data_IF_823909315904
#
_entry.id   IF_823909315904
#
_cell.length_a   1.000
_cell.length_b   1.000
_cell.length_c   1.000
_cell.angle_alpha   90.00
_cell.angle_beta   90.00
_cell.angle_gamma   90.00
#
_symmetry.space_group_name_H-M   'P 1'
#
loop_
_entity.id
_entity.type
_entity.pdbx_description
1 polymer ?
#
# COMPACT_ATOMS: atom_id res chain seq x y z
N UNK A 1 -55.41 -7.82 -48.67
CA UNK A 1 -55.74 -7.78 -47.55
C UNK A 1 -54.87 -9.36 -46.89
N UNK A 2 -54.27 -9.89 -45.79
CA UNK A 2 -53.34 -9.18 -45.45
C UNK A 2 -51.88 -10.07 -45.56
N UNK A 3 -50.75 -9.53 -45.29
CA UNK A 3 -49.53 -10.33 -45.46
C UNK A 3 -49.32 -10.95 -43.83
N UNK A 4 -48.83 -12.02 -44.47
CA UNK A 4 -48.04 -12.68 -42.70
C UNK A 4 -46.75 -12.94 -43.37
N UNK A 5 -45.64 -12.11 -42.81
CA UNK A 5 -44.30 -12.24 -42.27
C UNK A 5 -43.74 -13.05 -41.64
N UNK A 6 -43.71 -14.34 -41.37
CA UNK A 6 -42.99 -15.25 -40.60
C UNK A 6 -41.55 -14.07 -39.36
N UNK A 7 -41.42 -13.37 -38.86
CA UNK A 7 -40.68 -13.47 -38.38
C UNK A 7 -40.20 -13.90 -36.93
N UNK A 8 -38.82 -14.39 -37.76
CA UNK A 8 -38.17 -15.39 -36.91
C UNK A 8 -37.31 -14.15 -35.53
N UNK A 9 -37.67 -14.20 -34.52
CA UNK A 9 -37.08 -13.43 -33.42
C UNK A 9 -36.21 -14.81 -33.22
N UNK A 10 -34.81 -14.16 -33.49
CA UNK A 10 -33.60 -15.31 -32.98
C UNK A 10 -33.54 -14.50 -31.66
N UNK A 11 -33.41 -14.94 -30.68
CA UNK A 11 -33.27 -14.71 -29.38
C UNK A 11 -31.70 -14.47 -28.98
N UNK A 12 -31.17 -12.63 -29.64
CA UNK A 12 -30.03 -12.65 -28.94
C UNK A 12 -30.27 -12.54 -27.13
N UNK A 13 -29.59 -13.45 -26.61
CA UNK A 13 -29.19 -13.65 -25.43
C UNK A 13 -27.98 -13.04 -25.59
N UNK A 14 -27.64 -12.56 -24.49
CA UNK A 14 -26.62 -12.09 -24.11
C UNK A 14 -25.72 -12.77 -23.20
N UNK A 15 -24.60 -13.27 -24.12
CA UNK A 15 -23.78 -13.66 -23.45
C UNK A 15 -22.64 -12.80 -22.44
N UNK A 16 -23.71 -12.26 -21.76
CA UNK A 16 -23.10 -11.67 -20.07
C UNK A 16 -21.40 -12.55 -20.10
N UNK A 17 -20.33 -12.03 -20.24
CA UNK A 17 -19.19 -12.30 -20.74
C UNK A 17 -19.29 -12.73 -19.13
N UNK A 18 -18.62 -13.84 -19.10
CA UNK A 18 -18.24 -14.70 -17.69
C UNK A 18 -16.63 -14.09 -17.27
N UNK A 19 -16.73 -12.62 -16.78
CA UNK A 19 -15.56 -12.28 -16.38
C UNK A 19 -15.04 -13.53 -15.54
N UNK A 20 -14.07 -13.84 -15.86
CA UNK A 20 -13.70 -15.60 -15.03
C UNK A 20 -13.05 -14.73 -14.18
N UNK A 21 -13.07 -14.14 -12.97
CA UNK A 21 -13.30 -13.95 -11.99
C UNK A 21 -11.74 -14.43 -10.99
N UNK A 22 -10.89 -14.38 -11.47
CA UNK A 22 -9.42 -15.48 -11.17
C UNK A 22 -8.88 -14.19 -10.56
N UNK A 23 -8.94 -14.16 -9.37
CA UNK A 23 -8.58 -13.40 -8.17
C UNK A 23 -7.76 -13.90 -7.78
N UNK A 24 -6.41 -12.96 -8.23
CA UNK A 24 -4.87 -13.35 -7.84
C UNK A 24 -4.52 -12.42 -6.45
N UNK A 25 -3.32 -12.69 -6.54
CA UNK A 25 -3.16 -11.62 -4.95
C UNK A 25 -2.90 -10.04 -5.64
N UNK A 26 -4.06 -9.50 -6.36
CA UNK A 26 -4.37 -8.32 -6.66
C UNK A 26 -4.89 -7.48 -5.51
N UNK A 27 -3.96 -6.58 -5.06
CA UNK A 27 -4.80 -5.76 -3.60
C UNK A 27 -4.95 -4.76 -4.48
N UNK A 28 -6.11 -3.97 -4.23
CA UNK A 28 -6.35 -2.50 -4.13
C UNK A 28 -7.44 -1.92 -3.44
N UNK A 29 -7.04 -0.92 -2.53
CA UNK A 29 -7.90 -0.32 -1.47
C UNK A 29 -7.15 1.01 -1.82
N UNK A 30 -8.24 2.34 -0.97
CA UNK A 30 -8.32 3.15 -0.74
C UNK A 30 -7.58 3.70 0.72
N UNK A 31 -7.32 4.77 0.52
CA UNK A 31 -6.59 5.52 1.65
C UNK A 31 -7.52 5.50 2.89
N UNK A 32 -8.67 6.13 2.77
CA UNK A 32 -9.67 5.13 3.86
C UNK A 32 -10.01 4.12 4.35
N UNK A 33 -10.01 2.93 3.74
CA UNK A 33 -10.10 2.10 3.40
C UNK A 33 -8.78 1.05 4.36
N UNK A 34 -7.45 1.43 3.97
CA UNK A 34 -6.64 1.30 5.33
C UNK A 34 -6.68 1.80 6.44
N UNK A 35 -7.36 3.30 6.53
CA UNK A 35 -7.09 4.16 7.89
C UNK A 35 -8.57 3.43 8.58
N UNK A 36 -9.61 2.66 7.82
CA UNK A 36 -10.04 1.62 8.52
C UNK A 36 -9.86 0.63 9.79
N UNK A 37 -8.74 -0.01 8.46
CA UNK A 37 -8.25 -1.13 9.05
C UNK A 37 -7.44 -1.02 9.58
N UNK A 38 -6.51 0.06 10.03
CA UNK A 38 -5.73 0.33 11.10
C UNK A 38 -5.96 0.96 12.19
N UNK A 39 -7.21 1.72 12.29
CA UNK A 39 -8.08 2.07 12.95
C UNK A 39 -8.38 0.64 14.02
N UNK A 40 -8.56 -0.75 13.01
CA UNK A 40 -9.15 -1.50 13.94
C UNK A 40 -7.94 -3.00 14.62
N UNK A 41 -6.82 -2.55 13.85
CA UNK A 41 -5.70 -3.38 14.19
C UNK A 41 -4.96 -2.83 15.54
N UNK A 42 -5.25 -0.89 15.32
CA UNK A 42 -4.53 -0.19 16.51
C UNK A 42 -5.34 -0.23 17.17
N UNK A 43 -6.74 -0.76 17.66
CA UNK A 43 -7.72 -0.58 18.47
C UNK A 43 -8.30 0.91 18.61
N UNK A 44 -8.04 1.63 17.81
CA UNK A 44 -8.15 3.05 17.93
C UNK A 44 -9.72 3.53 18.37
N UNK A 45 -10.49 4.37 19.30
CA UNK A 45 -11.44 4.75 19.25
C UNK A 45 -12.28 4.88 18.75
N UNK A 46 -13.73 4.62 18.27
CA UNK A 46 -14.35 4.77 17.17
C UNK A 46 -14.53 5.75 17.17
N UNK A 47 -14.56 6.65 17.28
CA UNK A 47 -15.07 8.29 17.84
C UNK A 47 -14.22 8.77 16.82
N UNK A 48 -12.75 8.56 16.94
CA UNK A 48 -11.89 8.90 16.42
C UNK A 48 -11.83 9.12 14.89
N UNK A 49 -12.48 7.59 13.94
CA UNK A 49 -12.72 7.36 12.90
C UNK A 49 -13.44 8.16 12.11
N UNK A 50 -14.66 9.26 12.97
CA UNK A 50 -15.38 9.61 12.03
C UNK A 50 -14.57 11.01 12.28
N UNK A 51 -13.80 11.39 12.75
CA UNK A 51 -12.43 12.68 12.80
C UNK A 51 -11.93 11.97 11.53
N UNK A 52 -11.23 11.14 11.66
CA UNK A 52 -10.06 10.78 10.45
C UNK A 52 -11.19 10.57 8.94
N UNK A 53 -12.73 9.86 9.12
CA UNK A 53 -13.11 9.65 7.79
C UNK A 53 -13.66 11.64 7.42
N UNK A 54 -13.71 12.88 7.85
CA UNK A 54 -13.89 13.85 7.76
C UNK A 54 -12.24 14.55 7.05
N UNK A 55 -11.83 14.11 7.03
CA UNK A 55 -9.88 14.17 6.78
C UNK A 55 -9.13 15.02 7.70
N UNK A 56 -10.17 14.74 9.08
CA UNK A 56 -9.17 15.70 10.11
C UNK A 56 -8.03 14.70 10.67
N UNK A 57 -6.93 15.15 10.47
CA UNK A 57 -5.71 14.22 10.82
C UNK A 57 -4.79 15.14 12.31
N UNK A 58 -5.37 14.92 13.46
CA UNK A 58 -4.44 16.05 14.54
C UNK A 58 -3.27 15.26 14.87
N UNK A 59 -2.20 16.46 15.01
CA UNK A 59 -0.75 15.69 15.75
C UNK A 59 -0.61 15.22 16.79
N UNK A 60 -1.58 14.10 17.24
CA UNK A 60 -1.04 12.97 18.51
C UNK A 60 -0.60 11.65 18.27
N UNK A 61 -0.11 11.58 19.68
CA UNK A 61 0.25 10.27 19.21
C UNK A 61 0.16 8.91 18.05
N UNK A 62 -1.62 8.50 18.91
CA UNK A 62 -2.05 8.11 18.07
C UNK A 62 -2.47 8.27 16.73
N UNK A 63 -2.79 9.86 15.88
CA UNK A 63 -2.92 9.52 15.00
C UNK A 63 -1.56 9.31 14.27
N UNK A 64 -0.53 10.19 14.88
CA UNK A 64 0.69 9.50 14.38
C UNK A 64 0.90 8.26 13.49
N UNK A 65 1.06 7.34 14.78
CA UNK A 65 1.05 5.98 14.44
C UNK A 65 -0.34 5.28 13.57
N UNK A 66 -1.37 5.77 13.78
CA UNK A 66 -2.13 5.44 12.90
C UNK A 66 -2.03 5.75 11.11
N UNK A 67 -1.46 6.71 11.35
CA UNK A 67 -0.70 7.26 9.63
C UNK A 67 0.49 6.26 9.15
N UNK A 68 1.01 6.05 10.48
CA UNK A 68 2.53 5.21 10.25
C UNK A 68 1.52 3.72 9.43
N UNK A 69 0.79 2.85 10.05
CA UNK A 69 0.36 2.02 10.12
C UNK A 69 -0.43 1.59 8.39
N UNK A 70 -0.77 3.61 7.97
CA UNK A 70 -1.50 3.23 6.46
C UNK A 70 -0.24 3.46 5.88
N UNK A 71 0.53 3.86 6.07
CA UNK A 71 1.80 4.27 4.90
C UNK A 71 2.48 2.91 4.89
N UNK A 72 2.10 1.78 6.18
CA UNK A 72 3.34 0.63 6.31
C UNK A 72 2.36 -0.31 5.25
N UNK A 73 0.94 -0.50 5.39
CA UNK A 73 -0.40 -1.00 4.68
C UNK A 73 -0.45 -1.11 3.37
N UNK A 74 0.13 0.70 3.07
CA UNK A 74 -0.34 1.37 1.28
C UNK A 74 1.07 1.50 0.59
N UNK A 75 2.09 0.40 1.21
CA UNK A 75 3.58 0.40 0.75
C UNK A 75 3.85 1.48 0.65
N UNK A 76 3.72 3.14 0.98
CA UNK A 76 4.06 4.14 0.77
C UNK A 76 5.15 4.28 2.16
N UNK A 77 5.52 4.15 3.11
CA UNK A 77 6.20 3.95 3.87
C UNK A 77 6.56 2.69 4.10
N UNK A 78 8.54 2.69 4.61
CA UNK A 78 9.63 1.59 4.89
C UNK A 78 10.05 1.70 6.51
N UNK A 79 10.15 1.07 7.22
CA UNK A 79 10.87 1.36 8.00
C UNK A 79 12.69 1.24 8.18
N UNK A 80 12.94 0.70 6.85
CA UNK A 80 14.67 0.70 6.39
C UNK A 80 14.59 1.65 5.76
N UNK A 81 13.95 2.11 4.69
CA UNK A 81 13.92 2.87 3.59
C UNK A 81 13.18 4.27 3.25
N UNK A 82 12.29 4.21 4.45
CA UNK A 82 11.69 5.33 4.56
C UNK A 82 10.40 5.58 3.69
N UNK A 83 9.99 6.74 2.82
CA UNK A 83 9.41 7.16 2.06
C UNK A 83 9.71 6.40 0.74
N UNK A 84 8.42 5.45 0.16
CA UNK A 84 8.31 5.25 -1.50
C UNK A 84 7.96 6.09 -2.09
N UNK A 85 7.79 6.95 -3.03
CA UNK A 85 7.57 8.08 -3.74
C UNK A 85 6.45 7.25 -4.66
N UNK A 86 6.77 6.28 -5.38
CA UNK A 86 6.06 5.69 -6.30
C UNK A 86 4.58 5.33 -5.79
N UNK A 87 4.62 4.66 -4.45
CA UNK A 87 3.66 4.22 -3.98
C UNK A 87 2.69 5.90 -3.28
N UNK A 88 3.06 6.88 -2.74
CA UNK A 88 3.11 7.83 -1.80
C UNK A 88 1.35 8.71 -2.96
N UNK A 89 2.00 8.67 -4.64
CA UNK A 89 1.37 9.74 -5.55
C UNK A 89 0.49 8.95 -5.89
N UNK A 90 0.42 7.49 -5.46
CA UNK A 90 -0.85 6.90 -5.85
C UNK A 90 -2.22 7.29 -5.19
N UNK A 91 -1.79 8.01 -3.97
CA UNK A 91 -3.14 8.35 -3.34
C UNK A 91 -3.49 10.27 -2.80
N UNK A 92 -2.70 10.87 -4.14
CA UNK A 92 -2.81 11.74 -4.42
C UNK A 92 -2.70 12.55 -5.23
N UNK A 93 -4.15 13.31 -5.72
CA UNK A 93 -4.49 13.83 -6.97
C UNK A 93 -3.73 15.53 -6.61
N UNK A 94 -3.19 16.26 -7.78
CA UNK A 94 -2.57 17.58 -7.49
C UNK A 94 -3.86 18.24 -8.06
N UNK A 95 -3.94 19.27 -7.70
CA UNK A 95 -5.19 20.50 -7.32
C UNK A 95 -4.92 21.25 -8.98
N UNK A 96 -6.01 20.96 -9.93
CA UNK A 96 -6.30 21.56 -11.50
C UNK A 96 -5.74 22.78 -11.47
N UNK A 97 -4.47 23.04 -12.16
CA UNK A 97 -3.98 23.88 -12.63
C UNK A 97 -2.72 24.45 -11.65
N UNK A 98 -2.86 23.63 -10.47
CA UNK A 98 -1.00 23.41 -9.66
C UNK A 98 -0.17 23.22 -10.27
N UNK A 99 0.90 23.87 -10.57
CA UNK A 99 2.36 23.39 -11.26
C UNK A 99 3.52 23.38 -10.14
N UNK A 100 3.31 23.53 -8.54
CA UNK A 100 4.06 24.35 -7.89
C UNK A 100 4.39 23.25 -7.06
N UNK A 101 2.95 22.24 -7.07
CA UNK A 101 2.66 20.77 -5.90
C UNK A 101 3.75 20.53 -5.72
N UNK A 102 4.73 20.01 -6.78
CA UNK A 102 5.98 18.73 -6.72
C UNK A 102 7.31 19.67 -5.66
N UNK A 103 7.06 20.65 -6.34
CA UNK A 103 8.19 21.57 -5.52
C UNK A 103 8.02 22.15 -3.84
N UNK A 104 6.78 22.47 -3.66
CA UNK A 104 6.45 22.45 -2.29
C UNK A 104 6.23 21.54 -1.15
N UNK A 105 5.90 20.38 -1.97
CA UNK A 105 6.08 18.98 -1.36
C UNK A 105 7.71 18.73 -1.00
N UNK A 106 8.29 18.59 -1.87
CA UNK A 106 10.07 18.70 -1.88
C UNK A 106 10.61 19.36 -0.73
N UNK A 107 10.01 20.28 -0.77
CA UNK A 107 10.74 21.64 0.35
C UNK A 107 10.41 21.53 1.61
N UNK A 108 8.91 20.82 1.77
CA UNK A 108 8.16 20.27 3.03
C UNK A 108 8.84 19.08 3.75
N UNK A 109 9.11 18.19 3.03
CA UNK A 109 10.02 16.64 3.30
C UNK A 109 11.69 16.92 3.48
N UNK A 110 11.67 18.36 2.79
CA UNK A 110 13.32 18.29 3.28
C UNK A 110 13.15 18.88 4.84
N UNK A 111 12.64 19.87 4.70
CA UNK A 111 12.55 20.75 6.36
C UNK A 111 11.80 20.02 7.72
N UNK A 112 10.79 19.03 7.05
CA UNK A 112 10.05 18.23 8.25
C UNK A 112 10.51 16.84 8.20
N UNK A 113 11.04 16.13 7.35
CA UNK A 113 11.64 15.05 7.28
C UNK A 113 12.48 14.69 7.28
N UNK A 114 13.48 15.44 6.57
CA UNK A 114 14.71 14.56 6.30
C UNK A 114 15.91 15.66 7.11
N UNK A 115 15.50 16.92 7.34
CA UNK A 115 16.25 17.69 8.50
C UNK A 115 16.48 17.93 9.92
N UNK A 116 14.67 16.87 9.60
CA UNK A 116 14.61 17.10 11.18
C UNK A 116 14.48 16.12 12.28
N UNK A 117 15.12 16.36 13.45
CA UNK A 117 16.37 15.18 14.19
C UNK A 117 14.18 14.79 14.91
N UNK A 118 13.41 13.62 13.95
CA UNK A 118 12.33 13.36 14.15
C UNK A 118 12.68 12.16 14.59
N UNK A 119 11.77 11.50 16.01
CA UNK A 119 12.29 10.81 16.94
C UNK A 119 11.87 9.27 16.46
N UNK A 120 10.90 9.23 16.20
CA UNK A 120 10.46 7.86 15.65
C UNK A 120 9.61 7.75 14.02
N UNK A 121 9.78 5.94 13.88
CA UNK A 121 8.74 6.41 12.45
C UNK A 121 7.42 6.63 12.51
N UNK A 122 6.45 6.77 13.69
CA UNK A 122 5.29 7.22 13.77
C UNK A 122 5.40 9.21 12.97
N UNK A 123 6.00 9.42 14.22
CA UNK A 123 6.09 10.81 13.48
C UNK A 123 6.87 11.31 11.99
N UNK A 124 7.78 10.46 11.89
CA UNK A 124 8.64 10.77 10.00
C UNK A 124 7.33 10.16 9.22
N UNK A 125 6.19 9.03 9.21
CA UNK A 125 5.76 8.92 8.43
C UNK A 125 4.20 9.64 8.44
N UNK A 126 4.16 10.23 9.80
CA UNK A 126 3.18 11.38 9.86
C UNK A 126 3.50 12.68 9.11
N UNK A 127 4.45 13.15 9.40
CA UNK A 127 5.21 14.70 8.73
C UNK A 127 5.30 14.27 7.01
N UNK A 128 5.53 13.23 7.08
CA UNK A 128 5.89 13.09 5.34
C UNK A 128 4.10 13.02 4.26
N UNK A 129 3.23 12.42 5.28
CA UNK A 129 2.16 12.57 4.74
C UNK A 129 1.12 13.58 4.93
N UNK A 130 1.46 14.65 6.02
CA UNK A 130 1.15 15.82 6.20
C UNK A 130 1.88 17.05 5.06
N UNK A 131 3.18 16.63 4.42
CA UNK A 131 3.70 17.30 3.73
C UNK A 131 2.48 17.43 2.05
N UNK A 132 2.57 15.57 2.29
CA UNK A 132 1.46 15.42 0.74
C UNK A 132 0.09 15.95 1.15
N UNK A 133 -0.75 15.84 1.88
CA UNK A 133 -1.73 16.03 2.00
C UNK A 133 -1.82 17.61 1.96
N UNK A 134 -1.18 18.70 2.61
CA UNK A 134 -1.17 20.15 2.09
C UNK A 134 -0.57 21.12 1.05
N UNK A 135 0.61 20.52 0.24
CA UNK A 135 1.19 20.46 -0.71
C UNK A 135 1.01 20.26 -2.24
N UNK A 136 0.99 18.48 -1.78
CA UNK A 136 0.68 18.11 -3.33
C UNK A 136 -0.36 17.86 -3.87
N UNK A 137 -1.78 17.60 -3.19
CA UNK A 137 -3.33 17.52 -3.69
C UNK A 137 -4.07 17.01 -2.79
N UNK A 138 -5.30 16.63 -3.15
CA UNK A 138 -6.22 16.00 -2.34
C UNK A 138 -6.15 14.04 -2.26
N UNK A 139 -6.63 13.40 -1.21
CA UNK A 139 -6.66 12.19 -1.15
C UNK A 139 -7.58 11.66 -2.42
N UNK A 140 -6.85 10.74 -3.33
CA UNK A 140 -7.88 9.43 -3.96
C UNK A 140 -8.39 9.11 -3.06
N UNK A 141 -9.79 9.09 -3.85
CA UNK A 141 -11.10 8.41 -3.13
C UNK A 141 -11.06 6.93 -3.57
N UNK A 142 -11.45 6.77 -4.64
CA UNK A 142 -11.29 5.15 -5.29
C UNK A 142 -9.79 4.17 -4.88
N UNK A 143 -10.60 2.83 -4.87
CA UNK A 143 -9.00 2.12 -4.53
C UNK A 143 -7.85 2.11 -5.30
N UNK A 144 -6.82 2.09 -4.77
CA UNK A 144 -5.29 1.92 -5.62
C UNK A 144 -4.47 0.89 -5.78
N UNK A 145 -3.82 0.39 -6.80
CA UNK A 145 -3.20 -0.66 -6.54
C UNK A 145 -2.39 -0.93 -5.29
N UNK A 146 -2.17 -1.37 -4.37
CA UNK A 146 -1.33 -2.04 -3.66
C UNK A 146 -0.06 -3.00 -3.80
N UNK A 147 1.24 -2.87 -4.10
CA UNK A 147 2.11 -3.82 -5.09
C UNK A 147 2.59 -4.56 -3.52
N UNK A 148 2.41 -5.98 -3.93
CA UNK A 148 2.97 -7.25 -3.31
C UNK A 148 4.41 -7.33 -2.48
N UNK A 149 4.46 -7.62 -2.01
CA UNK A 149 5.55 -7.56 -0.59
C UNK A 149 6.61 -8.89 -1.86
N UNK A 150 8.09 -8.67 -1.43
CA UNK A 150 8.51 -9.76 -2.38
C UNK A 150 7.95 -11.13 -1.97
N UNK A 151 7.98 -11.27 -0.49
CA UNK A 151 7.08 -13.05 -0.49
C UNK A 151 5.60 -13.42 -1.06
N UNK A 152 5.27 -12.32 -0.69
CA UNK A 152 3.84 -12.35 -1.71
C UNK A 152 3.97 -13.15 -3.49
N UNK A 153 4.72 -11.77 -3.83
CA UNK A 153 5.09 -12.20 -5.27
C UNK A 153 5.41 -13.40 -5.18
N UNK A 154 6.45 -13.93 -4.81
CA UNK A 154 7.29 -15.16 -5.00
C UNK A 154 6.27 -16.64 -4.76
N UNK A 155 5.37 -16.18 -3.79
CA UNK A 155 4.09 -17.45 -3.82
C UNK A 155 3.13 -16.85 -5.42
N UNK A 156 3.11 -16.06 -5.66
CA UNK A 156 2.49 -16.19 -6.96
C UNK A 156 2.77 -16.46 -8.35
N UNK A 157 4.44 -16.19 -7.62
CA UNK A 157 4.92 -16.81 -9.11
C UNK A 157 5.30 -18.38 -9.11
N UNK A 158 5.20 -18.96 -7.71
CA UNK A 158 5.40 -20.21 -7.40
C UNK A 158 4.04 -21.10 -7.72
N UNK A 159 2.85 -20.15 -7.56
CA UNK A 159 1.32 -20.77 -7.67
C UNK A 159 1.33 -20.74 -9.50
N UNK A 160 1.56 -19.89 -10.26
CA UNK A 160 2.07 -19.90 -11.88
C UNK A 160 2.91 -21.30 -12.38
N UNK A 161 4.38 -21.26 -11.31
CA UNK A 161 5.29 -22.40 -11.73
C UNK A 161 4.40 -23.94 -11.83
N UNK A 162 3.46 -24.03 -10.92
CA UNK A 162 2.25 -25.02 -10.25
C UNK A 162 1.69 -25.36 -11.64
N UNK A 163 0.86 -24.23 -11.66
CA UNK A 163 -0.35 -24.36 -13.04
C UNK A 163 0.06 -24.67 -13.81
N UNK A 164 1.24 -24.01 -14.17
CA UNK A 164 1.43 -24.38 -15.73
C UNK A 164 2.03 -25.20 -16.04
N UNK A 165 2.88 -25.97 -14.58
CA UNK A 165 3.31 -27.29 -14.70
C UNK A 165 4.60 -26.90 -15.51
N UNK A 166 5.51 -26.20 -15.27
CA UNK A 166 6.68 -26.01 -15.82
C UNK A 166 7.48 -27.02 -15.51
N UNK A 167 8.32 -27.94 -16.74
CA UNK A 167 9.41 -28.63 -16.34
C UNK A 167 9.96 -28.71 -15.49
N UNK A 168 10.60 -30.04 -15.35
CA UNK A 168 11.66 -29.94 -13.81
C UNK A 168 12.90 -29.39 -14.23
N UNK A 169 13.46 -29.62 -15.73
CA UNK A 169 14.57 -29.44 -16.23
C UNK A 169 14.48 -27.62 -16.70
N UNK A 170 13.43 -26.81 -16.82
CA UNK A 170 13.47 -25.70 -16.99
C UNK A 170 13.44 -24.95 -16.17
N UNK A 171 12.26 -25.74 -14.37
CA UNK A 171 12.66 -25.08 -13.28
C UNK A 171 14.05 -25.25 -12.52
N UNK A 172 15.28 -26.20 -13.22
CA UNK A 172 16.63 -26.03 -12.83
C UNK A 172 17.51 -24.83 -13.85
N UNK A 173 16.51 -24.08 -14.76
CA UNK A 173 17.64 -23.04 -15.47
C UNK A 173 16.86 -22.03 -14.45
N UNK A 174 15.93 -21.85 -14.86
CA UNK A 174 15.03 -20.82 -13.80
C UNK A 174 15.79 -20.63 -12.35
N UNK A 175 16.16 -21.20 -11.50
CA UNK A 175 16.69 -21.59 -10.47
C UNK A 175 18.23 -21.20 -10.18
N UNK A 176 18.71 -21.16 -11.64
CA UNK A 176 19.93 -20.57 -11.68
C UNK A 176 20.11 -19.21 -12.24
N UNK A 177 18.79 -18.40 -12.90
CA UNK A 177 19.15 -17.08 -13.38
C UNK A 177 19.16 -17.20 -14.85
N UNK A 178 18.71 -18.76 -15.37
CA UNK A 178 18.59 -18.80 -16.85
C UNK A 178 16.99 -18.59 -17.06
N UNK A 179 16.63 -17.78 -17.64
CA UNK A 179 14.74 -17.80 -18.41
C UNK A 179 14.97 -18.05 -19.68
N UNK A 180 14.99 -18.92 -20.52
CA UNK A 180 15.44 -19.07 -22.02
C UNK A 180 13.79 -18.28 -22.59
N UNK A 181 14.04 -17.79 -24.20
CA UNK A 181 12.68 -17.87 -24.46
C UNK A 181 11.52 -18.80 -24.89
N UNK A 182 11.12 -19.15 -24.15
CA UNK A 182 10.22 -20.44 -24.85
C UNK A 182 8.49 -20.41 -24.32
N UNK A 183 8.10 -20.84 -24.70
CA UNK A 183 6.06 -20.35 -24.47
C UNK A 183 6.54 -20.80 -22.95
N UNK A 184 6.59 -21.68 -22.20
CA UNK A 184 6.26 -21.55 -20.76
C UNK A 184 7.22 -20.61 -20.26
N UNK A 185 7.90 -19.68 -20.53
CA UNK A 185 8.65 -18.69 -20.03
C UNK A 185 8.03 -17.40 -20.14
N UNK A 186 7.25 -17.70 -21.69
CA UNK A 186 6.16 -16.48 -21.96
C UNK A 186 4.82 -16.55 -21.15
N UNK A 187 4.18 -17.51 -20.85
CA UNK A 187 3.15 -17.90 -20.08
C UNK A 187 3.68 -17.75 -18.82
N UNK A 188 4.73 -18.07 -18.07
CA UNK A 188 4.81 -17.67 -16.94
C UNK A 188 5.27 -15.69 -16.41
N UNK A 189 5.46 -15.03 -17.35
CA UNK A 189 5.29 -13.74 -17.24
C UNK A 189 4.09 -13.35 -17.28
N UNK A 190 3.24 -13.35 -18.13
CA UNK A 190 1.76 -13.58 -18.23
C UNK A 190 1.04 -13.99 -16.93
N UNK A 191 1.06 -14.99 -16.50
CA UNK A 191 0.26 -15.63 -15.48
C UNK A 191 0.65 -15.03 -13.99
N UNK A 192 2.15 -14.71 -13.94
CA UNK A 192 2.76 -13.65 -12.85
C UNK A 192 1.65 -12.28 -12.75
N UNK A 193 2.14 -11.34 -14.29
CA UNK A 193 1.56 -10.32 -14.28
C UNK A 193 0.22 -10.26 -13.99
N UNK A 194 -0.46 -11.21 -14.53
CA UNK A 194 -2.31 -11.48 -14.15
C UNK A 194 -2.49 -11.75 -12.91
N UNK A 195 -1.49 -12.70 -11.98
CA UNK A 195 -1.59 -12.87 -10.91
C UNK A 195 -1.75 -11.73 -9.82
N UNK A 196 -0.75 -11.09 -9.90
CA UNK A 196 -0.24 -9.70 -9.45
C UNK A 196 -0.66 -8.50 -9.82
N UNK A 197 -1.86 -8.74 -10.56
CA UNK A 197 -2.49 -7.48 -11.46
C UNK A 197 -2.02 -6.32 -12.19
N UNK A 198 -0.90 -6.34 -12.97
CA UNK A 198 0.06 -5.94 -13.66
C UNK A 198 -0.37 -6.26 -15.21
N UNK A 199 -1.66 -7.04 -15.41
CA UNK A 199 -1.84 -7.21 -16.85
C UNK A 199 -3.44 -7.48 -16.21
N UNK A 200 -4.22 -6.67 -17.54
CA UNK A 200 -5.74 -7.21 -17.80
C UNK A 200 -6.09 -7.22 -19.02
N UNK A 201 -6.85 -8.26 -19.88
CA UNK A 201 -7.32 -8.03 -21.13
C UNK A 201 -7.47 -7.56 -21.55
N UNK A 202 -8.34 -6.28 -21.16
CA UNK A 202 -8.82 -4.81 -21.70
C UNK A 202 -7.63 -4.24 -21.64
N UNK A 203 -6.85 -3.87 -21.07
CA UNK A 203 -5.43 -3.00 -21.04
C UNK A 203 -4.76 -3.17 -21.62
N UNK A 204 -4.37 -4.69 -21.98
CA UNK A 204 -2.99 -5.20 -21.41
C UNK A 204 -1.89 -5.21 -20.03
N UNK A 205 -0.46 -4.65 -20.44
CA UNK A 205 0.06 -4.34 -19.36
C UNK A 205 0.06 -2.65 -18.85
N UNK A 206 -0.10 -2.78 -17.54
CA UNK A 206 -0.18 -1.83 -16.60
C UNK A 206 1.20 -1.25 -16.42
N UNK A 207 1.39 -0.42 -17.04
CA UNK A 207 3.02 0.59 -16.47
C UNK A 207 2.56 1.38 -15.50
N UNK A 208 1.71 1.68 -15.28
CA UNK A 208 1.99 2.59 -13.69
C UNK A 208 1.68 1.29 -12.93
N UNK A 209 1.22 0.40 -12.71
CA UNK A 209 1.53 -0.77 -11.47
C UNK A 209 2.66 -1.01 -11.92
N UNK A 210 3.35 -0.94 -13.21
CA UNK A 210 4.74 -1.57 -12.81
C UNK A 210 5.60 -0.32 -11.78
N UNK A 211 5.14 1.44 -12.17
CA UNK A 211 5.83 1.93 -11.29
C UNK A 211 5.22 2.14 -10.12
N UNK A 212 4.48 1.29 -9.58
CA UNK A 212 4.15 1.61 -8.27
C UNK A 212 5.15 0.35 -7.46
N UNK A 213 5.31 -1.11 -8.35
CA UNK A 213 5.82 -2.08 -7.67
C UNK A 213 6.85 -1.70 -7.56
N UNK A 214 7.62 -1.14 -8.34
CA UNK A 214 8.89 -0.57 -8.10
C UNK A 214 9.79 0.43 -7.20
N UNK A 215 9.04 0.21 -5.96
CA UNK A 215 8.94 1.16 -4.77
C UNK A 215 10.17 2.12 -4.72
N UNK A 216 11.62 1.39 -4.95
CA UNK A 216 12.82 1.84 -4.41
C UNK A 216 13.29 2.99 -5.83
N UNK A 217 12.42 2.83 -6.70
CA UNK A 217 13.37 3.35 -8.03
C UNK A 217 12.10 4.76 -8.65
N UNK A 218 11.92 5.42 -8.24
CA UNK A 218 11.28 6.59 -8.63
C UNK A 218 11.38 7.02 -10.48
N UNK A 219 11.47 5.78 -10.94
CA UNK A 219 11.59 5.87 -12.36
C UNK A 219 9.90 6.30 -13.42
N UNK A 220 10.37 7.78 -13.94
CA UNK A 220 9.22 8.08 -14.80
C UNK A 220 9.48 7.73 -15.58
N UNK A 221 10.13 6.93 -16.69
CA UNK A 221 10.10 6.27 -17.52
C UNK A 221 8.74 5.37 -18.07
N UNK A 222 8.74 4.48 -17.05
CA UNK A 222 7.35 3.81 -16.72
C UNK A 222 6.04 4.49 -17.37
N UNK A 223 6.08 6.05 -17.17
CA UNK A 223 5.04 6.99 -17.48
C UNK A 223 5.31 7.21 -18.47
N UNK A 224 6.14 7.66 -19.04
CA UNK A 224 6.45 8.01 -20.64
C UNK A 224 5.51 7.77 -21.79
N UNK A 225 5.40 8.83 -23.20
CA UNK A 225 4.66 8.43 -24.15
C UNK A 225 5.24 7.12 -24.79
N UNK A 226 6.50 7.02 -24.72
CA UNK A 226 7.24 6.09 -25.14
C UNK A 226 7.56 4.88 -25.06
N UNK A 227 7.66 4.65 -23.82
CA UNK A 227 7.42 3.20 -23.31
C UNK A 227 5.93 2.86 -23.53
N UNK A 228 4.73 4.26 -23.15
CA UNK A 228 3.16 3.30 -23.71
C UNK A 228 3.21 3.15 -25.16
N UNK A 229 3.96 4.14 -26.13
CA UNK A 229 3.87 3.65 -27.30
C UNK A 229 4.40 2.03 -27.77
N UNK A 230 5.45 1.45 -27.40
CA UNK A 230 6.06 0.54 -27.45
C UNK A 230 5.46 -0.41 -26.83
N UNK A 231 4.78 -0.16 -25.43
CA UNK A 231 3.39 -1.90 -25.13
C UNK A 231 2.16 -1.49 -26.23
N UNK A 232 2.00 -0.33 -26.84
CA UNK A 232 0.71 -0.10 -27.49
C UNK A 232 1.31 -0.55 -29.09
N UNK A 233 2.39 -0.72 -29.52
CA UNK A 233 2.90 -1.56 -30.37
C UNK A 233 2.69 -3.37 -30.58
N UNK A 234 3.57 -3.40 -29.67
CA UNK A 234 3.48 -4.97 -28.40
C UNK A 234 2.03 -5.28 -28.50
N UNK A 235 1.06 -4.78 -28.28
CA UNK A 235 -0.34 -5.31 -28.15
C UNK A 235 -0.74 -4.99 -29.17
N UNK A 236 -0.90 -3.94 -30.11
CA UNK A 236 -0.66 -4.28 -31.59
C UNK A 236 -0.33 -5.17 -32.76
N UNK A 237 0.48 -5.69 -31.96
CA UNK A 237 1.27 -7.10 -32.93
C UNK A 237 0.44 -8.00 -33.60
N UNK A 238 -0.53 -8.37 -33.18
CA UNK A 238 -1.18 -9.60 -32.73
C UNK A 238 -1.04 -10.70 -32.39
N UNK A 239 0.36 -11.05 -31.34
CA UNK A 239 1.05 -11.72 -30.60
C UNK A 239 -0.31 -12.70 -29.74
N UNK A 240 0.13 -13.66 -29.50
CA UNK A 240 -0.66 -14.25 -28.16
C UNK A 240 -0.14 -13.92 -26.80
N UNK A 241 -1.28 -13.62 -26.04
CA UNK A 241 -1.13 -12.75 -24.96
C UNK A 241 0.23 -13.14 -23.77
N UNK A 242 0.23 -14.60 -23.44
CA UNK A 242 1.91 -14.96 -23.02
C UNK A 242 3.09 -14.28 -23.70
N UNK A 243 3.31 -13.96 -25.11
CA UNK A 243 4.05 -12.71 -25.90
C UNK A 243 4.14 -11.95 -25.82
N UNK A 244 2.46 -11.11 -25.69
CA UNK A 244 2.54 -9.72 -25.56
C UNK A 244 2.90 -9.20 -24.38
N UNK A 245 2.75 -9.84 -23.09
CA UNK A 245 3.82 -9.60 -21.47
C UNK A 245 4.97 -10.00 -21.99
N UNK A 246 5.51 -11.03 -22.45
CA UNK A 246 6.99 -11.16 -22.41
C UNK A 246 7.85 -10.30 -23.26
N UNK A 247 7.11 -9.71 -24.48
CA UNK A 247 7.79 -8.52 -25.46
C UNK A 247 7.64 -7.46 -24.64
N UNK A 248 6.39 -7.31 -24.18
CA UNK A 248 6.38 -5.98 -23.14
C UNK A 248 7.25 -6.06 -22.19
N UNK A 249 7.93 -6.57 -21.60
CA UNK A 249 9.08 -6.84 -20.23
C UNK A 249 10.33 -6.33 -21.02
N UNK A 250 10.98 -7.44 -22.05
CA UNK A 250 11.91 -7.43 -22.75
C UNK A 250 12.47 -6.24 -23.56
N UNK A 251 11.02 -5.62 -24.80
CA UNK A 251 11.47 -4.83 -25.52
C UNK A 251 11.36 -3.29 -25.41
N UNK A 252 10.19 -3.18 -24.05
CA UNK A 252 9.89 -1.81 -23.98
C UNK A 252 10.57 -1.49 -22.24
N UNK A 253 10.10 -2.25 -21.33
CA UNK A 253 10.97 -2.36 -19.92
C UNK A 253 12.42 -2.66 -19.76
N UNK A 254 13.25 -2.70 -20.60
CA UNK A 254 14.44 -3.06 -20.69
C UNK A 254 15.16 -1.82 -19.97
N UNK A 255 15.99 -1.97 -19.08
CA UNK A 255 16.52 -1.00 -18.25
C UNK A 255 16.31 0.19 -17.54
N UNK A 256 14.33 0.11 -17.36
CA UNK A 256 13.56 0.77 -16.53
C UNK A 256 13.39 0.40 -14.87
N UNK A 257 13.39 1.05 -14.39
CA UNK A 257 13.30 0.99 -12.70
C UNK A 257 13.76 -0.50 -12.13
N UNK A 258 13.73 -1.42 -11.70
CA UNK A 258 13.79 -2.57 -11.00
C UNK A 258 13.38 -3.63 -12.11
N UNK A 259 14.91 -3.70 -13.75
CA UNK A 259 14.72 -4.36 -14.60
C UNK A 259 14.76 -6.02 -14.24
N UNK A 260 15.60 -6.48 -13.22
CA UNK A 260 16.00 -7.55 -12.57
C UNK A 260 14.51 -8.24 -11.78
N UNK A 261 13.18 -7.56 -11.67
CA UNK A 261 12.45 -7.69 -10.43
C UNK A 261 12.13 -9.10 -10.89
N UNK A 262 11.46 -9.45 -12.15
CA UNK A 262 10.60 -10.71 -12.46
C UNK A 262 11.25 -11.39 -12.09
N UNK A 263 12.58 -11.47 -13.24
CA UNK A 263 13.91 -12.65 -12.61
C UNK A 263 14.25 -13.18 -11.75
N UNK A 264 14.14 -12.34 -10.40
CA UNK A 264 14.29 -12.89 -9.08
C UNK A 264 13.65 -13.13 -8.75
N UNK A 265 12.26 -12.79 -8.78
CA UNK A 265 11.18 -13.58 -7.85
C UNK A 265 10.62 -14.45 -8.75
N UNK A 266 11.12 -15.28 -10.26
CA UNK A 266 11.10 -16.35 -10.76
C UNK A 266 12.09 -17.13 -10.56
N UNK A 267 13.12 -16.86 -10.26
CA UNK A 267 14.36 -17.67 -10.19
C UNK A 267 14.01 -18.21 -8.73
N UNK A 268 13.59 -17.51 -7.39
CA UNK A 268 13.62 -17.86 -6.05
C UNK A 268 12.43 -18.67 -6.08
N UNK A 269 10.86 -18.53 -6.91
CA UNK A 269 10.03 -19.84 -6.77
C UNK A 269 10.21 -20.68 -7.49
N UNK A 270 11.40 -20.74 -8.26
CA UNK A 270 11.95 -22.18 -9.27
C UNK A 270 12.90 -22.56 -8.24
N UNK A 271 13.34 -22.18 -6.81
CA UNK A 271 14.25 -22.80 -5.72
C UNK A 271 13.04 -23.48 -5.09
N UNK A 272 12.19 -22.89 -4.56
CA UNK A 272 10.92 -23.56 -3.92
C UNK A 272 10.37 -24.93 -4.28
N UNK A 273 9.87 -24.48 -6.03
CA UNK A 273 9.18 -25.59 -6.58
C UNK A 273 10.36 -26.71 -6.94
N UNK A 274 11.69 -26.61 -7.08
CA UNK A 274 12.40 -27.49 -6.63
C UNK A 274 12.56 -28.28 -5.38
N UNK A 275 12.84 -27.85 -4.66
CA UNK A 275 12.71 -27.86 -2.99
C UNK A 275 11.73 -29.35 -2.63
N UNK A 276 10.42 -28.29 -2.90
CA UNK A 276 9.23 -29.05 -2.91
C UNK A 276 9.10 -30.32 -3.56
N UNK A 277 9.42 -30.26 -5.28
CA UNK A 277 9.89 -31.90 -5.62
C UNK A 277 10.90 -33.10 -4.43
N UNK A 278 11.54 -32.22 -3.93
CA UNK A 278 12.54 -32.97 -2.94
C UNK A 278 11.27 -33.64 -1.60
N UNK A 279 10.24 -33.10 -1.41
CA UNK A 279 9.48 -33.13 -0.10
C UNK A 279 8.18 -33.50 -0.53
N UNK A 280 8.05 -34.58 -1.88
CA UNK A 280 7.59 -35.72 -1.65
C UNK A 280 6.92 -36.56 -0.93
N UNK A 281 5.99 -36.32 0.07
CA UNK A 281 5.53 -37.26 0.78
C UNK A 281 6.19 -38.90 1.50
N UNK A 282 7.62 -38.53 2.21
CA UNK A 282 8.15 -40.24 2.31
C UNK A 282 6.97 -40.98 2.88
N UNK A 283 6.76 -41.54 2.47
CA UNK A 283 6.12 -43.08 2.72
C UNK A 283 7.63 -43.45 3.22
N UNK A 284 7.22 -43.64 4.70
CA UNK A 284 8.20 -44.73 5.58
C UNK A 284 7.55 -45.97 5.06
N UNK A 285 8.59 -46.52 3.95
CA UNK A 285 7.71 -47.97 3.49
C UNK A 285 8.46 -48.86 5.14
N UNK A 286 7.33 -48.63 5.97
CA UNK A 286 7.34 -49.53 7.13
C UNK A 286 7.68 -51.22 6.77
N UNK A 287 8.43 -51.97 6.63
CA UNK A 287 8.58 -53.67 5.65
C UNK A 287 7.59 -54.34 7.08
N UNK A 288 6.17 -54.65 6.08
CA UNK A 288 5.04 -55.36 6.68
C UNK A 288 5.79 -56.85 7.33
N UNK A 289 5.46 -56.41 9.12
CA UNK A 289 4.88 -57.65 9.27
C UNK A 289 3.73 -58.50 9.34
N UNK A 290 3.66 -59.79 8.69
CA UNK A 290 3.01 -60.66 8.52
C UNK A 290 1.99 -60.82 10.03
N UNK A 291 0.82 -59.89 10.70
CA UNK A 291 0.12 -60.42 11.51
C UNK A 291 -1.44 -59.36 11.12
N UNK A 292 -2.51 -60.20 11.01
CA UNK A 292 -3.63 -59.52 10.72
C UNK A 292 -4.25 -59.37 11.90
N UNK A 293 -4.43 -58.00 13.00
CA UNK A 293 -5.71 -57.45 13.77
C UNK A 293 -6.29 -56.77 12.81
N UNK A 294 -7.67 -56.43 12.92
CA UNK A 294 -8.39 -55.32 12.16
C UNK A 294 -8.01 -54.28 13.48
N UNK A 295 -8.31 -53.12 13.18
CA UNK A 295 -8.08 -51.80 14.25
C UNK A 295 -9.08 -51.14 13.59
N UNK A 296 -10.27 -51.05 14.35
CA UNK A 296 -11.48 -50.15 13.55
C UNK A 296 -11.43 -48.65 13.42
N UNK A 297 -11.85 -47.89 11.97
CA UNK A 297 -10.94 -46.88 11.57
C UNK A 297 -11.91 -45.69 12.23
N UNK A 298 -11.93 -45.03 13.26
CA UNK A 298 -13.01 -44.25 13.81
C UNK A 298 -12.64 -42.52 12.91
N UNK A 299 -13.42 -42.41 12.34
CA UNK A 299 -13.27 -41.31 11.41
C UNK A 299 -13.35 -40.08 12.39
N UNK A 300 -12.74 -39.35 12.50
CA UNK A 300 -13.21 -38.10 13.53
C UNK A 300 -13.49 -36.72 12.16
N UNK A 301 -14.81 -36.49 12.17
CA UNK A 301 -15.35 -35.67 11.25
C UNK A 301 -15.23 -34.03 12.30
N UNK A 302 -14.62 -33.33 11.57
CA UNK A 302 -14.80 -31.81 12.56
C UNK A 302 -15.39 -31.32 12.57
N UNK A 303 -16.97 -31.01 12.35
CA UNK A 303 -18.35 -31.22 12.61
C UNK A 303 -19.14 -30.71 13.78
N UNK A 304 -18.27 -31.10 14.85
CA UNK A 304 -18.99 -30.52 16.22
C UNK A 304 -18.35 -30.28 17.39
N UNK A 305 -18.12 -28.43 17.47
CA UNK A 305 -18.42 -28.19 19.16
C UNK A 305 -19.16 -27.15 19.57
N UNK A 306 -19.71 -27.26 20.27
CA UNK A 306 -20.10 -27.01 21.11
C UNK A 306 -19.88 -26.90 22.19
N UNK A 307 -19.29 -25.20 23.09
CA UNK A 307 -18.63 -26.04 24.63
C UNK A 307 -19.33 -25.79 25.55
N UNK A 308 -19.13 -27.00 26.25
CA UNK A 308 -19.83 -27.74 27.50
C UNK A 308 -19.03 -27.23 28.55
N UNK A 309 -19.36 -26.06 29.51
CA UNK A 309 -18.00 -25.22 30.61
C UNK A 309 -18.01 -26.67 31.51
N UNK A 310 -16.32 -26.90 32.21
CA UNK A 310 -16.03 -27.52 33.33
C UNK A 310 -16.78 -26.65 34.13
N UNK A 311 -17.06 -27.95 35.51
CA UNK A 311 -17.52 -27.20 37.02
C UNK A 311 -15.98 -27.04 37.65
N UNK A 312 -15.68 -26.38 38.93
CA UNK A 312 -14.67 -26.60 39.33
C UNK A 312 -14.58 -27.73 40.59
N UNK A 313 -13.49 -28.39 40.97
CA UNK A 313 -12.87 -28.94 42.01
C UNK A 313 -11.86 -28.64 42.77
N UNK A 314 -11.68 -27.76 43.65
CA UNK A 314 -9.84 -27.68 44.14
C UNK A 314 -9.51 -28.72 45.17
N UNK A 315 -8.74 -29.38 44.84
CA UNK A 315 -7.40 -29.57 46.47
C UNK A 315 -6.03 -29.54 46.18
N UNK A 316 -4.89 -29.05 47.02
CA UNK A 316 -4.98 -28.42 47.92
C UNK A 316 -3.39 -27.52 47.79
N UNK A 317 -3.51 -26.75 48.56
CA UNK A 317 -1.72 -25.98 48.39
C UNK A 317 -0.69 -26.74 49.21
N UNK A 318 0.73 -26.76 48.13
CA UNK A 318 2.08 -27.20 48.79
C UNK A 318 2.90 -25.86 48.71
N UNK A 319 3.86 -26.24 49.07
CA UNK A 319 4.50 -24.50 49.45
C UNK A 319 5.64 -24.65 48.20
N UNK A 320 5.93 -22.69 48.29
CA UNK A 320 6.65 -22.12 47.04
C UNK A 320 8.28 -23.24 47.55
N UNK A 321 8.66 -23.13 46.11
CA UNK A 321 10.17 -23.35 45.92
C UNK A 321 10.90 -22.45 46.12
N UNK A 322 12.00 -22.19 46.81
CA UNK A 322 12.89 -20.70 46.66
C UNK A 322 13.93 -21.12 45.75
N UNK A 323 13.86 -20.39 44.60
CA UNK A 323 14.95 -20.30 43.34
C UNK A 323 15.80 -19.14 43.59
N UNK A 324 17.22 -19.83 43.63
CA UNK A 324 18.28 -19.21 43.33
C UNK A 324 18.84 -18.43 42.65
N UNK A 325 18.97 -16.88 42.75
CA UNK A 325 18.78 -15.62 41.66
C UNK A 325 20.37 -16.12 41.16
N UNK A 326 20.07 -16.28 39.67
CA UNK A 326 21.37 -16.73 38.86
C UNK A 326 21.33 -15.37 38.25
N UNK A 327 22.65 -14.17 38.31
CA UNK A 327 22.71 -12.98 37.55
C UNK A 327 23.26 -13.79 36.36
N UNK A 328 22.51 -13.35 35.03
CA UNK A 328 23.04 -13.78 34.05
C UNK A 328 23.00 -12.55 33.50
N UNK A 329 24.92 -12.49 33.24
CA UNK A 329 25.58 -11.40 32.57
C UNK A 329 25.32 -11.37 30.70
N UNK A 330 24.62 -10.77 30.70
CA UNK A 330 24.24 -10.31 29.09
C UNK A 330 25.67 -9.80 27.81
N UNK A 331 26.27 -10.43 27.37
CA UNK A 331 26.61 -10.29 26.67
C UNK A 331 26.30 -10.08 25.45
N UNK A 332 26.91 -8.84 24.75
CA UNK A 332 26.11 -8.36 23.95
C UNK A 332 26.59 -9.10 22.26
N UNK A 333 25.78 -9.60 21.53
CA UNK A 333 26.10 -10.12 20.45
C UNK A 333 26.47 -8.99 19.46
N UNK A 334 28.32 -9.12 19.02
CA UNK A 334 28.51 -8.04 18.11
C UNK A 334 28.22 -8.54 16.53
N UNK A 335 27.69 -7.66 16.38
CA UNK A 335 26.77 -7.64 14.85
C UNK A 335 28.07 -7.27 13.89
N UNK A 336 27.93 -7.96 13.23
CA UNK A 336 29.50 -7.96 12.15
C UNK A 336 28.91 -6.84 11.53
N UNK A 337 30.05 -5.42 10.93
CA UNK A 337 29.65 -4.80 10.01
C UNK A 337 28.59 -5.22 8.44
N UNK A 338 27.55 -5.36 8.23
CA UNK A 338 27.16 -4.94 7.04
C UNK A 338 27.43 -4.09 6.50
N UNK A 339 27.36 -4.52 5.03
CA UNK A 339 28.18 -3.30 3.72
C UNK A 339 26.49 -1.83 3.78
N UNK A 340 27.50 -0.76 3.87
CA UNK A 340 26.86 -0.14 3.51
C UNK A 340 25.91 0.38 2.02
N UNK A 341 24.43 1.05 1.68
CA UNK A 341 23.72 0.93 0.86
C UNK A 341 24.09 2.20 -0.33
N UNK A 342 24.94 1.53 -1.32
CA UNK A 342 25.77 2.26 -1.90
C UNK A 342 24.91 2.84 -2.93
N UNK A 343 23.67 4.24 -2.70
CA UNK A 343 22.94 4.37 -3.82
C UNK A 343 22.47 5.92 -3.02
N UNK A 344 23.02 7.11 -2.77
CA UNK A 344 23.18 8.08 -2.41
C UNK A 344 24.25 8.77 -3.02
N UNK A 345 24.41 9.34 -4.26
CA UNK A 345 25.30 10.58 -4.40
C UNK A 345 25.74 11.78 -4.12
N UNK A 346 26.47 12.07 -3.01
CA UNK A 346 27.02 12.80 -2.69
C UNK A 346 28.76 12.86 -2.28
N UNK A 347 29.54 13.70 -2.94
CA UNK A 347 31.26 13.16 -2.34
C UNK A 347 31.45 14.95 -1.73
N UNK A 348 31.27 14.47 0.04
CA UNK A 348 31.80 15.13 0.91
C UNK A 348 33.41 15.09 1.29
N UNK A 349 34.22 15.95 0.90
CA UNK A 349 35.18 15.62 1.48
C UNK A 349 35.70 15.83 2.60
N UNK A 350 36.47 14.95 3.34
CA UNK A 350 36.81 14.97 4.95
C UNK A 350 37.80 15.81 4.76
N UNK A 351 38.14 16.89 6.21
CA UNK A 351 38.88 17.41 6.37
C UNK A 351 39.19 17.23 7.97
N UNK A 352 40.55 16.84 8.07
CA UNK A 352 40.54 16.82 9.48
C UNK A 352 41.22 17.74 10.17
N UNK A 353 40.63 18.07 11.67
CA UNK A 353 41.24 19.29 12.74
C UNK A 353 41.03 18.65 14.10
N UNK A 354 42.19 18.28 15.08
CA UNK A 354 42.39 17.78 15.66
C UNK A 354 41.52 18.64 17.71
N UNK A 355 41.33 18.09 18.17
CA UNK A 355 40.95 18.13 19.75
C UNK A 355 41.44 19.57 20.41
N UNK A 356 40.72 20.38 20.52
CA UNK A 356 40.91 21.21 22.11
C UNK A 356 39.56 20.93 22.39
N UNK A 357 40.23 21.38 24.52
CA UNK A 357 39.32 21.70 25.57
C UNK A 357 40.43 22.53 26.13
N UNK A 358 40.31 23.11 26.97
CA UNK A 358 38.80 23.25 28.03
C UNK A 358 38.47 24.50 28.20
N UNK A 359 36.98 24.69 28.60
CA UNK A 359 36.27 25.71 29.93
C UNK A 359 36.62 27.36 30.11
N UNK A 360 35.06 27.51 30.07
CA UNK A 360 35.02 28.74 31.09
C UNK A 360 33.58 29.03 31.05
N UNK A 361 33.50 29.37 32.52
CA UNK A 361 32.46 29.78 33.20
C UNK A 361 31.67 31.26 32.69
N UNK A 362 30.22 31.76 32.38
CA UNK A 362 29.56 32.61 33.63
C UNK A 362 27.88 32.41 32.89
N UNK A 363 27.18 32.67 34.48
CA UNK A 363 25.85 32.39 34.27
C UNK A 363 25.32 34.25 34.01
N UNK A 364 23.91 34.30 33.92
CA UNK A 364 23.64 35.86 33.70
C UNK A 364 22.28 35.76 33.37
N UNK A 365 21.40 35.97 33.98
CA UNK A 365 19.64 35.92 33.51
C UNK A 365 19.57 37.71 34.23
N UNK A 366 18.49 38.38 33.87
CA UNK A 366 17.41 37.87 33.24
C UNK A 366 16.22 39.13 32.73
N UNK A 367 14.59 38.63 32.93
CA UNK A 367 13.67 40.00 32.54
C UNK A 367 14.04 39.75 30.81
N UNK A 368 12.42 39.97 30.05
CA UNK A 368 11.61 41.10 30.67
C UNK A 368 11.80 42.56 30.18
N UNK A 369 11.33 43.48 29.51
CA UNK A 369 9.78 43.49 29.39
C UNK A 369 9.16 44.35 27.67
N UNK A 370 8.08 44.40 27.71
CA UNK A 370 7.57 45.23 26.78
C UNK A 370 7.34 45.44 24.92
N UNK A 371 6.45 45.77 25.01
CA UNK A 371 6.04 46.44 23.24
C UNK A 371 5.68 47.34 23.34
N UNK A 372 5.74 48.41 22.29
CA UNK A 372 4.84 49.53 21.55
C UNK A 372 4.16 49.22 20.34
N UNK A 373 3.40 50.02 20.09
CA UNK A 373 3.00 49.95 18.72
C UNK A 373 2.59 51.66 18.20
N UNK A 374 2.13 51.65 16.96
CA UNK A 374 1.98 52.90 16.05
C UNK A 374 2.36 53.68 16.22
N UNK A 375 2.85 54.07 14.63
CA UNK A 375 2.78 55.11 13.81
C UNK A 375 2.03 55.04 12.38
N UNK A 376 0.95 55.63 11.76
CA UNK A 376 1.05 55.79 10.53
C UNK A 376 0.66 57.09 9.76
N UNK A 377 0.98 57.22 8.55
CA UNK A 377 0.99 58.65 7.97
C UNK A 377 -0.23 58.32 6.13
N UNK A 378 -0.87 59.39 6.06
CA UNK A 378 -1.58 59.38 4.59
C UNK A 378 -1.64 60.80 3.82
N UNK A 379 -2.21 60.59 2.41
CA UNK A 379 -2.41 61.45 2.41
C UNK A 379 -3.32 61.28 0.60
N UNK A 380 -4.57 61.58 0.75
CA UNK A 380 -5.02 62.92 0.46
C UNK A 380 -4.53 63.10 -1.13
N UNK A 381 -5.94 63.15 -2.28
CA UNK A 381 -7.16 63.27 -2.21
C UNK A 381 -7.34 62.21 -3.54
N UNK A 382 -8.61 62.40 -3.99
CA UNK A 382 -9.95 63.51 -4.36
C UNK A 382 -11.34 63.28 -4.44
N UNK A 383 -12.33 63.96 -4.64
CA UNK A 383 -13.99 63.42 -5.03
C UNK A 383 -14.04 64.74 -5.85
N UNK A 384 -15.76 64.62 -6.87
CA UNK A 384 -16.43 63.53 -6.13
C UNK A 384 -17.97 63.49 -7.42
N UNK A 385 -18.71 62.81 -7.39
CA UNK A 385 -20.15 63.25 -7.86
C UNK A 385 -21.44 62.24 -7.51
N UNK A 386 -22.34 62.50 -7.74
CA UNK A 386 -23.68 61.39 -7.32
C UNK A 386 -24.48 61.74 -8.27
N UNK A 387 -25.91 60.82 -8.14
CA UNK A 387 -26.48 59.96 -7.02
C UNK A 387 -27.74 59.10 -7.97
N UNK A 388 -28.77 58.17 -6.62
CA UNK A 388 -29.58 57.53 -7.05
C UNK A 388 -29.61 56.54 -7.84
N UNK A 389 -30.79 55.55 -7.06
CA UNK A 389 -32.09 55.50 -6.39
C UNK A 389 -31.63 53.35 -5.94
N UNK A 390 -32.60 52.77 -5.35
CA UNK A 390 -33.61 53.23 -4.17
C UNK A 390 -35.06 52.19 -3.90
N UNK A 391 -34.74 51.65 -2.64
CA UNK A 391 -36.13 50.97 -1.80
C UNK A 391 -35.51 49.64 -2.79
N UNK A 392 -36.40 48.78 -1.90
CA UNK A 392 -37.34 48.41 -0.76
C UNK A 392 -37.79 47.40 0.52
N UNK A 393 -37.57 47.91 2.19
CA UNK A 393 -38.41 47.47 3.00
C UNK A 393 -38.13 46.01 3.63
N UNK A 394 -38.29 45.43 4.79
CA UNK A 394 -38.30 44.14 5.51
C UNK A 394 -39.90 44.01 5.62
N UNK A 395 -39.70 41.98 6.20
CA UNK A 395 -40.53 42.18 7.30
C UNK A 395 -39.78 41.18 8.40
N UNK A 396 -39.99 40.94 9.03
CA UNK A 396 -39.64 40.42 10.13
C UNK A 396 -41.00 39.70 10.88
N UNK A 397 -40.12 38.08 11.42
CA UNK A 397 -41.62 37.26 11.90
C UNK A 397 -40.74 36.05 12.93
N UNK A 398 -41.65 36.14 14.05
CA UNK A 398 -40.74 35.17 15.41
C UNK A 398 -41.81 34.34 16.03
N UNK A 399 -42.34 33.56 16.43
CA UNK A 399 -41.52 33.49 17.62
C UNK A 399 -41.64 31.80 18.33
N UNK A 400 -41.26 31.34 19.13
CA UNK A 400 -40.81 30.34 20.27
C UNK A 400 -40.43 29.12 20.13
N UNK A 401 -39.73 28.33 20.59
CA UNK A 401 -39.24 27.17 21.28
C UNK A 401 -40.17 26.14 22.01
N UNK A 402 -40.24 24.92 21.76
CA UNK A 402 -40.29 23.83 22.64
C UNK A 402 -38.76 23.00 22.46
N UNK A 403 -38.24 22.65 23.31
CA UNK A 403 -38.49 21.70 24.76
C UNK A 403 -38.25 20.22 24.69
N UNK A 404 -37.47 19.43 25.50
CA UNK A 404 -37.28 18.21 25.65
C UNK A 404 -36.91 16.58 25.26
N UNK A 405 -35.72 16.24 25.27
CA UNK A 405 -35.51 15.43 24.71
C UNK A 405 -36.36 14.12 25.50
N UNK A 406 -36.25 12.58 25.07
CA UNK A 406 -36.04 11.43 25.73
C UNK A 406 -35.75 10.34 24.60
N UNK A 407 -35.47 9.35 25.32
CA UNK A 407 -34.88 7.87 24.69
C UNK A 407 -33.65 7.58 23.93
N UNK A 408 -33.12 7.09 24.27
CA UNK A 408 -31.63 5.69 23.64
C UNK A 408 -32.34 5.35 22.29
N UNK A 409 -32.13 5.15 21.61
CA UNK A 409 -32.00 4.28 20.18
C UNK A 409 -30.86 3.23 19.53
N UNK A 410 -31.24 1.58 20.23
CA UNK A 410 -30.01 1.00 19.65
C UNK A 410 -30.24 1.00 18.40
N UNK A 411 -29.09 0.73 17.71
CA UNK A 411 -28.77 0.67 16.86
C UNK A 411 -29.00 -1.14 16.48
N UNK A 412 -29.45 -1.30 15.31
CA UNK A 412 -29.00 -2.77 14.78
C UNK A 412 -28.27 -2.99 13.90
N UNK A 413 -27.61 -4.44 14.07
CA UNK A 413 -26.75 -4.12 13.12
C UNK A 413 -27.00 -4.30 11.55
N UNK A 414 -26.18 -3.54 10.63
CA UNK A 414 -26.40 -2.91 9.80
C UNK A 414 -24.54 -3.36 9.06
N UNK A 415 -24.58 -5.12 8.13
CA UNK A 415 -23.62 -5.91 7.45
C UNK A 415 -23.08 -3.82 6.36
N UNK A 416 -22.04 -3.72 6.79
CA UNK A 416 -21.99 -2.28 5.57
C UNK A 416 -21.00 -3.02 4.25
N UNK A 417 -22.53 -2.88 3.33
CA UNK A 417 -22.83 -3.48 2.07
C UNK A 417 -22.02 -2.06 1.07
N UNK A 418 -20.51 -1.80 1.15
CA UNK A 418 -20.09 -1.11 0.02
C UNK A 418 -20.85 -0.68 -1.31
N UNK A 419 -20.86 0.42 -2.01
CA UNK A 419 -21.26 0.17 -2.90
C UNK A 419 -20.59 -0.20 -4.23
N UNK A 420 -21.13 -1.26 -5.27
CA UNK A 420 -20.85 -2.29 -6.12
C UNK A 420 -19.79 -1.43 -6.66
N UNK A 421 -18.69 -2.57 -6.96
CA UNK A 421 -17.35 -2.02 -7.65
C UNK A 421 -18.04 -1.57 -9.00
N UNK A 422 -18.36 -0.36 -9.78
CA UNK A 422 -18.30 -0.33 -11.44
C UNK A 422 -17.47 1.11 -11.18
N UNK A 423 -16.26 1.00 -12.54
CA UNK A 423 -15.49 1.77 -12.82
C UNK A 423 -14.88 2.97 -12.12
N UNK A 424 -14.73 3.03 -10.92
CA UNK A 424 -13.62 4.21 -10.26
C UNK A 424 -12.17 3.75 -11.25
N UNK A 425 -12.40 4.61 -12.20
CA UNK A 425 -11.20 4.67 -13.00
C UNK A 425 -10.35 5.92 -12.86
N UNK A 426 -9.04 5.38 -11.73
CA UNK A 426 -7.88 6.43 -11.51
C UNK A 426 -7.27 6.22 -12.04
N UNK A 427 -6.57 6.00 -13.34
CA UNK A 427 -5.59 5.91 -14.01
C UNK A 427 -5.03 7.52 -14.61
N UNK A 428 -4.55 8.19 -14.34
CA UNK A 428 -4.61 9.58 -14.63
C UNK A 428 -3.08 9.99 -14.16
N UNK A 429 -1.83 9.42 -14.16
CA UNK A 429 -0.59 10.01 -13.94
C UNK A 429 -0.20 10.42 -15.22
N UNK A 430 -0.56 11.64 -15.57
CA UNK A 430 -0.25 12.59 -16.80
C UNK A 430 0.55 13.86 -16.29
N UNK A 431 2.23 13.22 -15.86
CA UNK A 431 3.05 14.20 -15.63
C UNK A 431 3.23 14.94 -16.85
N UNK A 432 2.95 16.77 -17.11
CA UNK A 432 3.22 17.29 -18.09
C UNK A 432 4.39 18.03 -17.85
N UNK A 433 5.35 17.64 -18.30
CA UNK A 433 6.60 18.06 -19.11
C UNK A 433 6.18 18.75 -20.33
#
# INVERSE_FOLDING_TARGET
MKRLLLSVVLALVPLAALANDTKGLTIEKSFLQSVHDCVEYLQVPRHRLVQYLAYEFPPDEETKCLIYCVGTDLRWWNNTCGLQVPAIVNFFQPVLGDRQYEKRTSECLERNVLSATTPNNCCKAYETFQCYFREFGNIVTCPQYVPPTKLQATQAALDCLNMLRIPTDLLQCYSKGDLPDVQETRCLYHCFDHRIGLYTFESGVHLSRLYVRDLAFHDLRYLSKETKACRDRVRASGCDVCSEVYNTHHDCLAGIGDDDYTSRIVVEAARIALANLGVCCQEKQVPLPLSAEEVEEVGYSYASYQPSVPKELFPPVLPVPELPVSVVTRTVPVYGHRPSCSSCGSSSKVVVADEVHPTLYRSGSYAMDERPQHAVSSDILLAPSEPSTGTSSYRISKPSKVKSVPAVLSYPDRSSSYPSFRSCKAEHFGFKH
#
